data_IF_954978541085
#
_entry.id   IF_954978541085
#
_cell.length_a   1.000
_cell.length_b   1.000
_cell.length_c   1.000
_cell.angle_alpha   90.00
_cell.angle_beta   90.00
_cell.angle_gamma   90.00
#
_symmetry.space_group_name_H-M   'P 1'
#
loop_
_entity.id
_entity.type
_entity.pdbx_description
1 polymer ?
#
# COMPACT_ATOMS: atom_id res chain seq x y z
N UNK A 1 35.09 -13.93 48.24
CA UNK A 1 34.59 -14.51 47.29
C UNK A 1 33.24 -13.47 46.82
N UNK A 2 33.69 -12.66 45.93
CA UNK A 2 32.99 -11.81 45.23
C UNK A 2 32.05 -12.49 44.10
N UNK A 3 30.70 -12.47 43.88
CA UNK A 3 30.05 -13.47 43.05
C UNK A 3 29.52 -12.63 41.88
N UNK A 4 30.12 -12.35 40.81
CA UNK A 4 29.97 -12.14 39.85
C UNK A 4 28.29 -12.42 39.37
N UNK A 5 27.88 -11.28 38.89
CA UNK A 5 26.63 -11.17 38.46
C UNK A 5 25.83 -11.48 37.00
N UNK A 6 25.37 -11.98 36.57
CA UNK A 6 25.82 -12.11 34.48
C UNK A 6 24.45 -11.30 34.33
N UNK A 7 25.46 -10.39 33.23
CA UNK A 7 24.50 -9.45 32.36
C UNK A 7 23.80 -10.25 32.01
N UNK A 8 22.63 -9.19 31.98
CA UNK A 8 21.29 -9.08 31.24
C UNK A 8 22.12 -8.41 29.77
N UNK A 9 21.86 -9.71 28.60
CA UNK A 9 21.94 -9.14 27.04
C UNK A 9 20.93 -8.17 27.28
N UNK A 10 21.52 -6.88 26.61
CA UNK A 10 20.74 -5.84 26.33
C UNK A 10 20.31 -5.79 24.74
N UNK A 11 19.01 -6.44 24.23
CA UNK A 11 18.84 -6.64 22.88
C UNK A 11 18.98 -5.26 22.37
N UNK A 12 19.19 -4.22 21.44
CA UNK A 12 19.19 -3.16 21.15
C UNK A 12 18.10 -3.39 20.23
N UNK A 13 16.95 -2.98 20.52
CA UNK A 13 15.74 -2.87 19.94
C UNK A 13 15.45 -2.23 18.43
N UNK A 14 16.21 -2.88 17.58
CA UNK A 14 16.36 -2.17 15.92
C UNK A 14 14.55 -2.22 16.04
N UNK A 15 14.20 -1.29 15.22
CA UNK A 15 12.88 -0.96 14.92
C UNK A 15 12.75 -1.54 13.91
N UNK A 16 11.84 -2.67 13.82
CA UNK A 16 11.87 -3.76 12.87
C UNK A 16 10.38 -3.05 12.27
N UNK A 17 10.46 -2.47 10.98
CA UNK A 17 8.77 -2.32 10.28
C UNK A 17 7.86 -3.01 10.16
N UNK A 18 7.10 -2.73 11.31
CA UNK A 18 5.69 -3.84 11.59
C UNK A 18 5.06 -4.13 10.41
N UNK A 19 5.12 -5.35 9.65
CA UNK A 19 4.56 -5.67 8.25
C UNK A 19 3.36 -5.72 8.55
N UNK A 20 2.30 -5.47 7.25
CA UNK A 20 0.85 -5.14 7.19
C UNK A 20 0.46 -6.36 8.14
N UNK A 21 0.76 -7.65 7.91
CA UNK A 21 0.64 -9.06 8.18
C UNK A 21 0.18 -9.08 9.80
N UNK A 22 1.64 -8.44 10.70
CA UNK A 22 1.49 -8.60 12.06
C UNK A 22 0.54 -7.02 12.54
N UNK A 23 0.62 -6.05 12.07
CA UNK A 23 -0.80 -5.18 12.05
C UNK A 23 -1.88 -5.79 12.04
N UNK A 24 -2.70 -6.45 10.98
CA UNK A 24 -3.69 -7.31 10.72
C UNK A 24 -3.68 -8.70 12.49
N UNK A 25 -2.92 -8.98 12.61
CA UNK A 25 -2.99 -10.29 13.48
C UNK A 25 -3.04 -9.90 14.82
N UNK A 26 -2.36 -8.64 15.39
CA UNK A 26 -2.48 -7.29 16.38
C UNK A 26 -3.77 -6.98 16.43
N UNK A 27 -4.45 -6.42 15.64
CA UNK A 27 -5.65 -5.81 15.58
C UNK A 27 -7.12 -6.59 16.23
N UNK A 28 -6.73 -8.21 15.45
CA UNK A 28 -7.52 -9.31 15.66
C UNK A 28 -7.30 -9.69 16.69
N UNK A 29 -6.27 -9.68 16.99
CA UNK A 29 -5.96 -10.16 19.02
C UNK A 29 -6.39 -9.36 19.73
N UNK A 30 -6.35 -8.35 19.59
CA UNK A 30 -7.09 -6.84 20.37
C UNK A 30 -8.15 -7.06 20.02
N UNK A 31 -9.42 -7.48 19.14
CA UNK A 31 -10.48 -6.99 19.22
C UNK A 31 -11.25 -8.91 19.74
N UNK A 32 -10.54 -9.74 19.70
CA UNK A 32 -11.13 -10.60 20.49
C UNK A 32 -10.76 -10.41 22.19
N UNK A 33 -9.97 -9.38 22.50
CA UNK A 33 -10.10 -9.37 24.11
C UNK A 33 -10.48 -8.13 24.94
N UNK A 34 -11.59 -7.79 23.68
CA UNK A 34 -12.47 -6.65 24.40
C UNK A 34 -13.96 -7.35 24.89
N UNK A 35 -14.02 -8.61 24.89
CA UNK A 35 -15.11 -9.35 25.72
C UNK A 35 -15.05 -9.29 27.02
N UNK A 36 -14.14 -8.58 27.97
CA UNK A 36 -13.77 -8.46 28.99
C UNK A 36 -13.33 -7.03 30.02
N UNK A 37 -13.15 -6.28 29.12
CA UNK A 37 -12.54 -4.73 29.70
C UNK A 37 -12.89 -3.45 29.62
N UNK A 38 -13.25 -2.80 30.22
CA UNK A 38 -13.38 -1.02 29.66
C UNK A 38 -13.78 -0.86 28.20
N UNK A 39 -15.09 -0.32 27.78
CA UNK A 39 -15.06 0.18 26.05
C UNK A 39 -14.08 1.13 25.50
N UNK A 40 -13.32 0.59 25.08
CA UNK A 40 -12.10 1.03 24.40
C UNK A 40 -13.00 1.04 23.14
N UNK A 41 -13.19 2.41 22.09
CA UNK A 41 -13.57 2.76 20.78
C UNK A 41 -12.48 2.50 19.90
N UNK A 42 -12.83 1.67 18.75
CA UNK A 42 -12.30 1.64 17.90
C UNK A 42 -11.07 2.26 17.04
N UNK A 43 -11.06 3.77 17.58
CA UNK A 43 -10.20 4.75 17.55
C UNK A 43 -9.15 4.34 18.54
N UNK A 44 -9.63 3.90 20.10
CA UNK A 44 -8.44 3.74 20.80
C UNK A 44 -7.46 2.39 20.63
N UNK A 45 -8.00 1.72 20.00
CA UNK A 45 -7.58 0.20 19.48
C UNK A 45 -6.34 0.68 18.07
N UNK A 46 -7.06 1.32 17.43
CA UNK A 46 -5.98 2.15 16.44
C UNK A 46 -4.93 2.96 16.80
N UNK A 47 -5.13 4.16 17.86
CA UNK A 47 -4.36 4.63 18.41
C UNK A 47 -3.22 3.38 19.00
N UNK A 48 -3.76 2.94 19.75
CA UNK A 48 -2.77 1.70 20.08
C UNK A 48 -1.81 0.89 19.72
N UNK A 49 -2.41 0.52 18.30
CA UNK A 49 -1.55 0.23 16.98
C UNK A 49 -0.28 0.56 16.58
N UNK A 50 -0.43 2.38 16.41
CA UNK A 50 0.56 2.87 16.22
C UNK A 50 1.26 3.85 17.08
N UNK A 51 0.54 3.03 18.47
CA UNK A 51 1.44 3.94 19.60
C UNK A 51 3.13 3.33 19.24
N UNK A 52 3.72 4.89 19.83
CA UNK A 52 5.42 4.90 19.98
C UNK A 52 5.76 4.12 21.29
N UNK A 53 7.08 3.36 21.05
CA UNK A 53 7.15 2.74 22.41
C UNK A 53 7.67 3.95 23.73
N UNK A 54 7.30 3.89 24.77
CA UNK A 54 8.04 4.68 25.65
C UNK A 54 7.34 5.97 25.67
N UNK A 55 6.31 6.10 24.64
CA UNK A 55 5.59 7.64 24.42
C UNK A 55 4.08 7.29 24.79
N UNK A 56 3.18 8.62 25.24
CA UNK A 56 1.98 8.37 24.90
C UNK A 56 1.32 9.01 23.65
N UNK A 57 2.06 8.95 22.95
CA UNK A 57 1.90 9.51 20.91
C UNK A 57 2.40 8.41 20.52
N UNK A 58 0.82 8.66 19.18
CA UNK A 58 0.86 7.81 18.11
C UNK A 58 1.64 8.43 16.73
N UNK A 59 2.07 7.72 15.70
CA UNK A 59 2.82 8.17 14.48
C UNK A 59 1.47 7.63 13.41
N UNK A 60 0.88 9.53 13.21
CA UNK A 60 0.22 9.44 11.89
C UNK A 60 0.69 9.14 10.67
N UNK A 61 1.94 9.38 10.53
CA UNK A 61 2.71 8.67 8.87
C UNK A 61 2.92 7.03 8.87
N UNK A 62 3.07 6.66 10.19
CA UNK A 62 3.09 5.25 10.24
C UNK A 62 1.51 4.79 9.70
N UNK A 63 0.85 5.23 10.22
CA UNK A 63 -0.68 4.70 9.76
C UNK A 63 -1.25 4.94 8.35
N UNK A 64 -0.53 6.25 7.88
CA UNK A 64 -0.69 6.67 6.31
C UNK A 64 -0.14 5.46 5.29
N UNK A 65 1.27 5.29 5.85
CA UNK A 65 1.96 4.14 5.20
C UNK A 65 1.61 3.17 5.31
N UNK A 66 0.78 2.55 6.26
CA UNK A 66 0.38 1.12 6.30
C UNK A 66 -1.28 1.24 4.99
N UNK A 67 -1.96 2.37 5.58
CA UNK A 67 -3.32 2.83 4.53
C UNK A 67 -3.00 2.75 3.06
N UNK A 68 -1.85 3.50 2.37
CA UNK A 68 -0.98 2.91 1.16
C UNK A 68 -0.86 1.58 1.09
N UNK A 69 -0.58 0.54 1.99
CA UNK A 69 -0.58 -1.00 1.41
C UNK A 69 -1.32 -1.35 1.00
N UNK A 70 -2.65 -1.10 1.77
CA UNK A 70 -3.71 -1.52 1.44
C UNK A 70 -4.69 -0.73 -0.10
N UNK A 71 -3.93 0.47 -0.15
CA UNK A 71 -4.18 0.81 -1.44
C UNK A 71 -4.81 2.59 -1.42
N UNK A 72 -5.41 2.51 -0.22
CA UNK A 72 -5.80 3.86 0.02
C UNK A 72 -4.50 4.82 0.14
N UNK A 73 -4.76 5.79 -0.88
CA UNK A 73 -3.76 7.11 -1.21
C UNK A 73 -4.31 8.21 -0.11
N UNK A 74 -3.69 9.36 0.28
CA UNK A 74 -3.79 10.51 0.84
C UNK A 74 -4.89 11.83 0.07
N UNK A 75 -4.88 11.24 -1.51
CA UNK A 75 -5.76 12.38 -2.00
C UNK A 75 -7.04 11.26 -2.56
N UNK A 76 -7.26 9.83 -1.38
CA UNK A 76 -8.94 9.54 -1.78
C UNK A 76 -9.66 10.27 -0.93
N UNK A 77 -11.27 10.30 -2.02
CA UNK A 77 -12.01 11.29 -2.01
C UNK A 77 -12.35 11.12 0.01
N UNK A 78 -12.80 9.79 0.34
CA UNK A 78 -13.11 9.25 1.85
C UNK A 78 -12.13 9.29 2.99
N UNK A 79 -10.89 9.56 2.54
CA UNK A 79 -10.00 10.05 3.54
C UNK A 79 -9.79 11.67 4.14
N UNK A 80 -10.79 12.26 2.90
CA UNK A 80 -10.27 13.59 2.57
C UNK A 80 -10.83 14.63 4.33
N UNK A 81 -11.82 13.81 4.99
CA UNK A 81 -11.98 14.75 6.05
C UNK A 81 -10.70 14.40 7.48
N UNK A 82 -10.38 13.15 7.03
CA UNK A 82 -9.30 12.96 8.28
C UNK A 82 -7.98 13.86 7.80
N UNK A 83 -7.59 13.72 6.49
CA UNK A 83 -6.46 14.56 5.61
C UNK A 83 -6.38 16.01 6.32
N UNK A 84 -7.71 16.66 5.71
CA UNK A 84 -7.74 18.29 6.50
C UNK A 84 -7.35 17.93 7.82
N UNK A 85 -8.13 17.33 8.61
CA UNK A 85 -7.42 17.72 10.10
C UNK A 85 -5.73 16.93 10.46
N UNK A 86 -5.68 16.20 9.74
CA UNK A 86 -4.25 15.74 9.83
C UNK A 86 -3.31 17.33 9.86
N UNK A 87 -3.92 17.99 8.53
CA UNK A 87 -3.29 19.39 7.95
C UNK A 87 -3.18 20.24 8.68
N UNK A 88 -4.72 20.80 9.57
CA UNK A 88 -4.81 21.74 10.49
C UNK A 88 -3.87 21.24 12.09
N UNK A 89 -3.80 20.01 12.38
CA UNK A 89 -2.33 19.55 13.37
C UNK A 89 -1.59 20.29 13.13
N UNK A 90 -0.55 20.20 11.71
CA UNK A 90 0.38 19.90 11.30
C UNK A 90 0.81 21.53 11.32
N UNK A 91 -0.27 22.42 10.99
CA UNK A 91 -0.18 23.77 11.18
C UNK A 91 -0.06 24.38 12.40
N UNK A 92 -0.76 24.04 13.15
CA UNK A 92 -0.67 24.35 14.64
C UNK A 92 0.76 23.57 15.33
N UNK A 93 0.75 22.77 15.26
CA UNK A 93 2.31 22.07 15.85
C UNK A 93 3.34 23.25 14.89
N UNK A 94 3.53 23.16 13.48
CA UNK A 94 4.83 24.43 13.00
C UNK A 94 4.60 25.34 13.40
N UNK A 95 3.34 26.14 13.73
CA UNK A 95 3.48 27.37 14.55
C UNK A 95 3.79 27.36 15.82
N UNK A 96 3.87 26.54 17.00
CA UNK A 96 3.64 26.25 18.08
C UNK A 96 5.64 26.05 18.12
N UNK A 97 6.17 25.03 17.67
CA UNK A 97 7.38 25.10 17.71
C UNK A 97 8.47 25.82 16.64
N UNK A 98 7.81 26.79 15.92
CA UNK A 98 8.60 27.10 14.95
C UNK A 98 9.44 26.32 13.50
N UNK A 99 9.04 25.13 13.50
CA UNK A 99 10.21 24.22 12.93
C UNK A 99 9.25 23.62 11.86
N UNK A 100 9.40 23.36 10.56
CA UNK A 100 9.16 22.50 9.78
C UNK A 100 9.12 21.34 9.68
N UNK A 101 8.88 20.07 9.42
CA UNK A 101 9.15 18.97 10.11
C UNK A 101 8.20 18.22 8.74
N UNK A 102 9.06 17.18 7.94
CA UNK A 102 8.54 16.23 6.98
C UNK A 102 6.71 15.47 7.90
N UNK A 103 5.58 15.58 7.04
CA UNK A 103 4.59 15.12 7.52
C UNK A 103 4.47 13.70 7.78
N UNK A 104 5.57 12.96 7.62
CA UNK A 104 6.22 11.67 7.89
C UNK A 104 6.32 11.26 9.09
N UNK A 105 6.84 12.55 9.88
CA UNK A 105 7.39 12.35 11.28
C UNK A 105 6.42 13.04 12.16
N UNK A 106 5.20 13.65 11.87
CA UNK A 106 4.15 13.80 13.12
C UNK A 106 3.46 12.52 14.01
N UNK A 107 4.02 12.95 15.43
CA UNK A 107 3.44 12.53 16.69
C UNK A 107 2.09 13.02 17.44
N UNK A 108 1.18 12.44 17.47
CA UNK A 108 0.07 12.99 17.92
C UNK A 108 -0.38 12.62 19.49
N UNK A 109 -0.94 13.27 20.41
CA UNK A 109 -1.40 12.80 21.59
C UNK A 109 -2.21 11.75 20.98
N UNK A 110 -3.09 11.56 22.27
CA UNK A 110 -4.19 10.32 21.74
C UNK A 110 -5.11 11.20 21.56
N UNK A 111 -5.67 12.26 22.22
CA UNK A 111 -6.76 13.28 22.14
C UNK A 111 -6.78 13.88 20.40
N UNK A 112 -5.83 13.93 19.61
CA UNK A 112 -5.12 14.55 18.76
C UNK A 112 -5.43 13.59 17.36
N UNK A 113 -5.10 12.41 17.65
CA UNK A 113 -4.95 11.21 16.67
C UNK A 113 -6.44 11.07 17.05
N UNK A 114 -7.26 11.02 17.69
CA UNK A 114 -8.80 10.20 17.94
C UNK A 114 -9.51 11.53 16.72
N UNK A 115 -9.19 12.57 17.24
CA UNK A 115 -9.83 13.48 16.41
C UNK A 115 -9.64 13.42 15.24
N UNK A 116 -8.26 12.89 14.48
CA UNK A 116 -8.11 12.76 13.18
C UNK A 116 -8.91 11.99 12.75
N UNK A 117 -8.90 11.12 13.16
CA UNK A 117 -9.17 9.17 12.63
C UNK A 117 -10.61 9.16 12.59
N UNK A 118 -11.11 10.32 13.55
CA UNK A 118 -13.18 9.63 14.07
C UNK A 118 -13.62 9.73 12.74
N UNK A 119 -13.86 10.89 11.77
CA UNK A 119 -14.63 10.69 10.78
C UNK A 119 -14.42 9.86 9.55
N UNK A 120 -12.55 9.06 9.72
CA UNK A 120 -12.72 8.02 8.43
C UNK A 120 -12.80 6.96 9.28
N UNK A 121 -12.83 6.49 10.99
CA UNK A 121 -12.85 5.42 11.71
C UNK A 121 -12.98 4.28 10.51
N UNK A 122 -14.03 4.20 10.48
CA UNK A 122 -14.99 2.99 9.64
C UNK A 122 -13.86 2.65 8.45
N UNK A 123 -13.71 3.34 7.40
CA UNK A 123 -12.85 3.14 6.35
C UNK A 123 -11.46 2.47 7.04
N UNK A 124 -10.23 3.15 8.01
CA UNK A 124 -9.28 2.64 8.74
C UNK A 124 -9.85 1.54 9.05
N UNK A 125 -10.87 0.79 9.94
CA UNK A 125 -10.68 -0.25 10.36
C UNK A 125 -11.08 -1.09 9.15
N UNK A 126 -11.67 -1.02 8.75
CA UNK A 126 -12.39 -2.05 7.40
C UNK A 126 -10.74 -2.46 6.64
N UNK A 127 -10.07 -1.66 6.25
CA UNK A 127 -8.43 -2.09 5.71
C UNK A 127 -7.66 -2.57 6.83
N UNK A 128 -7.70 -2.00 8.12
CA UNK A 128 -6.99 -2.87 9.09
C UNK A 128 -7.58 -4.29 9.61
N UNK A 129 -8.55 -4.33 9.04
CA UNK A 129 -8.97 -5.99 9.31
C UNK A 129 -9.11 -6.99 7.82
N UNK A 130 -8.47 -6.04 6.98
CA UNK A 130 -8.43 -6.74 5.69
C UNK A 130 -9.65 -6.93 4.85
N UNK A 131 -10.60 -6.03 5.07
CA UNK A 131 -12.03 -6.25 4.65
C UNK A 131 -12.33 -4.83 3.49
N UNK A 132 -11.55 -4.76 2.80
CA UNK A 132 -11.59 -3.92 1.30
C UNK A 132 -12.19 -5.31 0.12
N UNK A 133 -12.48 -4.60 -0.57
CA UNK A 133 -13.15 -5.27 -1.73
C UNK A 133 -11.80 -5.91 -2.28
N UNK A 134 -10.68 -5.53 -2.15
CA UNK A 134 -9.69 -6.09 -2.68
C UNK A 134 -8.47 -6.32 -1.68
N UNK A 135 -8.97 -7.61 -0.63
CA UNK A 135 -8.45 -7.47 0.23
C UNK A 135 -6.30 -7.53 -0.02
N UNK A 136 -5.82 -7.90 -0.75
CA UNK A 136 -4.60 -8.42 -1.06
C UNK A 136 -4.27 -7.03 -2.09
N UNK A 137 -4.13 -6.02 -1.78
CA UNK A 137 -3.89 -5.46 -2.81
C UNK A 137 -2.43 -5.58 -3.63
N UNK A 138 -1.41 -5.76 -2.79
CA UNK A 138 -0.08 -5.67 -3.38
C UNK A 138 -0.07 -6.87 -4.16
N UNK A 139 -0.70 -8.11 -4.17
CA UNK A 139 -0.98 -9.79 -4.75
C UNK A 139 -1.27 -8.41 -6.20
N UNK A 140 -2.97 -7.95 -5.41
CA UNK A 140 -3.64 -7.67 -7.12
C UNK A 140 -2.53 -6.52 -7.65
N UNK A 141 -1.79 -5.71 -7.27
CA UNK A 141 -0.93 -4.38 -8.12
C UNK A 141 -0.06 -5.56 -9.22
N UNK A 142 0.42 -6.58 -8.24
CA UNK A 142 1.54 -7.18 -8.94
C UNK A 142 0.72 -8.09 -10.22
N UNK A 143 -0.63 -8.44 -10.52
CA UNK A 143 -0.90 -9.34 -11.17
C UNK A 143 -1.64 -8.06 -12.63
N UNK A 144 -2.08 -7.02 -11.89
CA UNK A 144 -2.44 -5.99 -12.72
C UNK A 144 -1.31 -5.36 -13.76
N UNK A 145 -0.20 -5.17 -13.03
CA UNK A 145 1.61 -4.76 -13.48
C UNK A 145 2.12 -5.94 -14.51
N UNK A 146 1.48 -7.27 -14.23
CA UNK A 146 1.70 -8.38 -15.17
C UNK A 146 0.97 -8.00 -16.58
N UNK A 147 -0.10 -7.92 -16.17
CA UNK A 147 -1.19 -8.06 -17.65
C UNK A 147 -0.35 -6.63 -18.25
N UNK A 148 -0.04 -5.42 -17.84
CA UNK A 148 0.54 -4.23 -18.16
C UNK A 148 1.54 -4.51 -19.22
N UNK A 149 2.55 -5.33 -18.71
CA UNK A 149 3.36 -5.40 -19.27
C UNK A 149 3.13 -6.82 -20.33
N UNK A 150 2.97 -7.58 -20.60
CA UNK A 150 2.04 -8.31 -21.35
C UNK A 150 1.60 -8.18 -22.94
N UNK A 151 0.93 -6.72 -22.41
CA UNK A 151 0.44 -6.01 -23.27
C UNK A 151 1.48 -5.11 -24.57
N UNK A 152 2.50 -4.57 -23.28
CA UNK A 152 3.23 -3.72 -24.22
C UNK A 152 4.43 -4.46 -25.11
N UNK A 153 4.76 -6.18 -24.59
CA UNK A 153 5.39 -6.96 -25.15
C UNK A 153 4.39 -7.67 -26.12
N UNK A 154 3.10 -7.05 -26.55
CA UNK A 154 2.04 -7.49 -27.56
C UNK A 154 2.23 -7.23 -28.50
N UNK A 155 1.95 -5.39 -27.86
CA UNK A 155 2.05 -4.42 -29.24
C UNK A 155 3.59 -4.45 -30.21
N UNK A 156 4.60 -4.45 -28.69
CA UNK A 156 5.91 -4.96 -29.88
C UNK A 156 5.91 -5.76 -30.89
N UNK A 157 5.67 -6.75 -30.44
CA UNK A 157 5.33 -8.34 -31.40
C UNK A 157 4.84 -7.93 -32.80
N UNK A 158 3.37 -7.18 -32.33
CA UNK A 158 2.98 -6.78 -33.50
C UNK A 158 3.25 -6.03 -34.62
N UNK A 159 3.70 -4.55 -33.68
CA UNK A 159 4.64 -3.73 -34.64
C UNK A 159 5.90 -4.26 -35.71
N UNK A 160 6.46 -5.64 -34.51
CA UNK A 160 7.70 -6.04 -35.23
C UNK A 160 7.01 -7.34 -36.51
N UNK A 161 5.77 -7.52 -36.33
CA UNK A 161 5.23 -8.51 -37.51
C UNK A 161 4.48 -7.87 -38.30
N UNK A 162 3.78 -6.57 -38.13
CA UNK A 162 3.40 -5.52 -38.93
C UNK A 162 4.68 -4.70 -40.31
N UNK A 163 5.48 -4.07 -39.39
CA UNK A 163 6.90 -4.00 -40.17
C UNK A 163 7.32 -4.99 -41.24
N UNK A 164 7.45 -6.23 -40.74
CA UNK A 164 8.14 -7.25 -41.41
C UNK A 164 7.44 -7.52 -42.28
N UNK A 165 6.00 -7.73 -42.30
CA UNK A 165 5.18 -7.82 -43.57
C UNK A 165 5.13 -6.96 -44.32
N UNK A 166 4.81 -5.39 -44.04
CA UNK A 166 5.13 -4.48 -45.04
C UNK A 166 6.93 -4.48 -46.17
N UNK A 167 7.79 -4.36 -44.94
CA UNK A 167 8.93 -4.99 -45.72
C UNK A 167 8.95 -6.36 -46.80
N UNK A 168 8.52 -6.88 -46.50
CA UNK A 168 8.64 -8.06 -47.49
C UNK A 168 7.89 -8.00 -48.46
N UNK A 169 6.52 -7.08 -48.67
CA UNK A 169 6.30 -6.60 -49.71
C UNK A 169 6.26 -5.62 -50.38
N UNK A 170 7.39 -5.00 -49.79
CA UNK A 170 8.17 -3.86 -50.83
C UNK A 170 9.08 -4.42 -51.31
N UNK A 171 9.62 -5.48 -50.80
CA UNK A 171 10.95 -6.06 -51.72
C UNK A 171 10.38 -6.99 -52.32
N UNK A 172 9.18 -7.85 -52.01
CA UNK A 172 8.79 -8.78 -53.55
C UNK A 172 7.90 -7.88 -54.38
N UNK A 173 7.69 -6.91 -54.19
CA UNK A 173 6.96 -5.89 -55.17
C UNK A 173 8.25 -5.16 -55.66
N UNK A 174 9.51 -5.21 -55.74
CA UNK A 174 10.55 -4.57 -56.35
C UNK A 174 11.07 -5.91 -56.95
N UNK A 175 11.19 -7.05 -56.99
CA UNK A 175 11.22 -8.24 -57.78
C UNK A 175 10.40 -9.09 -58.05
N UNK A 176 10.47 -8.60 -59.43
CA UNK A 176 10.03 -9.94 -60.22
C UNK A 176 8.18 -9.74 -60.56
N UNK A 177 7.44 -9.48 -61.41
CA UNK A 177 6.60 -10.16 -62.50
C UNK A 177 6.46 -11.34 -61.64
N UNK A 178 4.91 -10.90 -61.47
CA UNK A 178 3.11 -12.69 -61.61
C UNK A 178 3.88 -13.41 -60.86
N UNK A 179 4.03 -13.69 -59.42
CA UNK A 179 3.11 -14.97 -58.66
C UNK A 179 2.17 -14.27 -58.00
N UNK A 180 1.15 -15.04 -58.39
CA UNK A 180 -0.55 -14.98 -57.08
C UNK A 180 -0.16 -15.48 -55.86
N UNK A 181 0.69 -15.48 -55.08
CA UNK A 181 0.22 -16.14 -54.09
C UNK A 181 -1.31 -16.24 -53.34
N UNK A 182 -2.22 -17.29 -53.64
CA UNK A 182 -3.18 -17.21 -52.79
C UNK A 182 -2.84 -17.54 -51.17
N UNK A 183 -3.63 -16.56 -50.43
CA UNK A 183 -3.16 -16.27 -49.28
C UNK A 183 -4.22 -17.83 -48.66
N UNK A 184 -3.79 -18.85 -48.30
CA UNK A 184 -3.98 -19.82 -47.29
C UNK A 184 -3.79 -19.31 -45.98
N UNK A 185 -4.79 -18.75 -45.83
CA UNK A 185 -4.98 -18.41 -43.97
C UNK A 185 -5.29 -20.08 -43.19
N UNK A 186 -3.95 -20.16 -42.83
CA UNK A 186 -4.59 -21.72 -41.83
C UNK A 186 -4.89 -20.79 -40.14
N UNK A 187 -6.17 -21.27 -39.91
CA UNK A 187 -6.36 -20.55 -38.74
C UNK A 187 -5.49 -22.07 -37.74
N UNK A 188 -4.29 -20.81 -36.93
CA UNK A 188 -3.43 -21.59 -35.62
C UNK A 188 -4.60 -21.96 -34.94
N UNK A 189 -4.47 -23.57 -34.77
CA UNK A 189 -5.88 -23.89 -33.52
C UNK A 189 -5.32 -23.82 -32.23
N UNK A 190 -6.20 -23.60 -31.42
CA UNK A 190 -6.32 -22.92 -30.07
C UNK A 190 -5.94 -24.46 -29.36
N UNK A 191 -4.82 -24.41 -28.96
CA UNK A 191 -4.26 -25.64 -27.90
C UNK A 191 -5.23 -25.00 -26.25
N UNK A 192 -5.93 -25.76 -25.85
CA UNK A 192 -6.33 -25.92 -24.60
C UNK A 192 -5.68 -26.01 -23.75
#
# INVERSE_FOLDING_TARGET
MHQSSPATRRTSLAYTPTSSAQLLADMTSRMQRTSTREQQTAEDLIFDLFKLPNRDEASIGKLLTVLKGFGLHEDDPRLRPMMEKVRMFESDIEERLNETKDPKHWKLKRSEFKKCISESVVLISQALQNNLIVPSWSQFTSRIREIYHMNEDFEQFLESQIVYRTLLSKTVSNRTEKVLCEVVIVPQRRHR
#
